data_IF_400130103201
#
_entry.id   IF_400130103201
#
_cell.length_a   1.000
_cell.length_b   1.000
_cell.length_c   1.000
_cell.angle_alpha   90.00
_cell.angle_beta   90.00
_cell.angle_gamma   90.00
#
_symmetry.space_group_name_H-M   'P 1'
#
loop_
_entity.id
_entity.type
_entity.pdbx_description
1 polymer ?
#
# COMPACT_ATOMS: atom_id res chain seq x y z
N UNK A 1 23.97 -12.93 28.82
CA UNK A 1 23.73 -12.08 28.06
C UNK A 1 24.01 -12.10 26.65
N UNK A 2 23.35 -12.43 25.18
CA UNK A 2 23.87 -12.06 23.68
C UNK A 2 23.53 -10.98 23.34
N UNK A 3 24.82 -10.39 23.60
CA UNK A 3 24.79 -8.80 22.33
C UNK A 3 25.20 -9.28 20.80
N UNK A 4 23.71 -8.88 20.27
CA UNK A 4 23.99 -8.66 19.06
C UNK A 4 25.06 -7.49 18.37
N UNK A 5 25.40 -7.68 17.17
CA UNK A 5 26.74 -6.76 16.70
C UNK A 5 25.63 -5.47 16.17
N UNK A 6 25.87 -4.59 16.28
CA UNK A 6 25.79 -3.43 15.94
C UNK A 6 25.78 -3.45 14.19
N UNK A 7 24.68 -3.68 13.79
CA UNK A 7 24.61 -3.65 12.10
C UNK A 7 24.09 -1.69 11.66
N UNK A 8 24.42 -1.21 11.31
CA UNK A 8 23.88 -0.17 10.45
C UNK A 8 22.62 -0.18 9.64
N UNK A 9 21.60 -0.11 9.56
CA UNK A 9 20.64 0.16 8.74
C UNK A 9 20.83 0.61 7.24
N UNK A 10 21.14 -0.24 6.30
CA UNK A 10 21.11 0.12 4.90
C UNK A 10 20.08 1.04 4.17
N UNK A 11 20.33 1.40 3.82
CA UNK A 11 19.10 2.70 3.13
C UNK A 11 18.14 2.31 2.60
N UNK A 12 16.85 2.22 2.16
CA UNK A 12 16.44 1.64 1.30
C UNK A 12 16.50 2.11 -0.35
N UNK A 13 16.91 3.15 -1.05
CA UNK A 13 16.97 3.55 -2.28
C UNK A 13 18.36 3.05 -2.37
N UNK A 14 19.53 2.32 -1.31
CA UNK A 14 20.78 2.06 -1.56
C UNK A 14 20.19 0.50 -2.58
N UNK A 15 19.30 -0.31 -2.02
CA UNK A 15 18.72 -1.56 -1.64
C UNK A 15 18.02 -1.80 -2.80
N UNK A 16 17.41 -0.88 -3.35
CA UNK A 16 16.67 -1.31 -4.32
C UNK A 16 16.68 -0.16 -6.06
N UNK A 17 17.64 0.28 -5.39
CA UNK A 17 18.04 0.71 -6.99
C UNK A 17 17.26 2.10 -7.69
N UNK A 18 17.42 2.33 -8.63
CA UNK A 18 17.14 3.55 -9.53
C UNK A 18 15.96 3.19 -10.13
N UNK A 19 15.70 2.04 -10.47
CA UNK A 19 14.44 1.56 -10.89
C UNK A 19 13.25 1.22 -10.31
N UNK A 20 12.83 1.74 -9.10
CA UNK A 20 12.15 1.23 -8.34
C UNK A 20 11.18 2.42 -7.82
N UNK A 21 9.97 2.62 -7.94
CA UNK A 21 9.33 3.47 -7.59
C UNK A 21 9.46 4.16 -6.45
N UNK A 22 9.48 5.38 -6.21
CA UNK A 22 10.16 6.31 -4.67
C UNK A 22 8.09 5.81 -3.66
N UNK A 23 7.64 5.57 -4.20
CA UNK A 23 5.77 4.96 -3.56
C UNK A 23 6.06 3.83 -3.46
N UNK A 24 6.73 3.07 -3.79
CA UNK A 24 7.01 1.34 -3.85
C UNK A 24 8.20 1.51 -2.30
N UNK A 25 8.86 2.17 -2.68
CA UNK A 25 10.20 2.29 -1.34
C UNK A 25 9.81 2.84 -0.13
N UNK A 26 8.53 3.61 -0.19
CA UNK A 26 7.74 4.53 1.32
C UNK A 26 7.10 3.36 1.83
N UNK A 27 5.77 2.68 0.90
CA UNK A 27 5.00 1.79 0.87
C UNK A 27 6.07 0.64 2.31
N UNK A 28 7.35 0.10 1.06
CA UNK A 28 7.86 -1.22 1.88
C UNK A 28 8.21 -0.84 3.56
N UNK A 29 9.30 0.65 3.88
CA UNK A 29 9.59 1.34 5.06
C UNK A 29 8.79 1.43 5.86
N UNK A 30 7.10 1.60 5.68
CA UNK A 30 5.77 1.74 6.31
C UNK A 30 5.34 -0.03 6.80
N UNK A 31 5.54 -0.38 5.96
CA UNK A 31 5.46 -1.99 5.80
C UNK A 31 6.06 -2.73 7.36
N UNK A 32 7.78 -2.52 7.24
CA UNK A 32 9.23 -3.06 7.59
C UNK A 32 9.47 -2.41 8.63
N UNK A 33 8.38 -2.16 9.44
CA UNK A 33 9.03 -1.32 10.89
C UNK A 33 9.20 -2.78 12.04
N UNK A 34 9.95 -2.21 12.77
CA UNK A 34 10.41 -3.08 14.29
C UNK A 34 9.53 -2.86 15.27
N UNK A 35 8.90 -1.99 15.40
CA UNK A 35 7.66 -1.61 16.35
C UNK A 35 6.79 -1.88 15.85
N UNK A 36 5.89 -2.81 15.89
CA UNK A 36 4.41 -3.38 15.50
C UNK A 36 3.80 -1.73 15.25
N UNK A 37 3.58 -1.18 16.31
CA UNK A 37 3.00 -0.20 16.13
C UNK A 37 2.96 1.17 15.13
N UNK A 38 4.19 0.94 14.76
CA UNK A 38 4.26 1.96 13.85
C UNK A 38 4.31 1.33 12.47
N UNK A 39 3.53 -0.01 12.04
CA UNK A 39 3.65 -0.74 10.75
C UNK A 39 2.31 0.12 10.34
N UNK A 40 2.25 0.70 9.30
CA UNK A 40 0.88 0.92 8.57
C UNK A 40 -0.31 -0.18 8.50
N UNK A 41 -1.12 0.02 8.52
CA UNK A 41 -2.40 -1.21 8.66
C UNK A 41 -2.60 -1.48 7.31
N UNK A 42 -3.36 -2.84 7.38
CA UNK A 42 -4.05 -3.58 6.07
C UNK A 42 -4.39 -2.21 5.04
N UNK A 43 -5.73 -1.27 5.94
CA UNK A 43 -6.29 -1.05 5.14
C UNK A 43 -5.71 0.90 4.18
N UNK A 44 -4.68 0.93 5.73
CA UNK A 44 -4.11 1.96 5.49
C UNK A 44 -3.01 1.85 4.03
N UNK A 45 -2.45 0.95 3.91
CA UNK A 45 -1.51 0.47 3.10
C UNK A 45 -2.36 -0.28 1.90
N UNK A 46 -3.55 -0.44 1.93
CA UNK A 46 -4.54 -0.35 0.32
C UNK A 46 -4.23 1.01 -0.11
N UNK A 47 -4.52 1.91 1.02
CA UNK A 47 -4.95 3.53 0.42
C UNK A 47 -3.83 4.08 -0.25
N UNK A 48 -2.92 3.55 -0.11
CA UNK A 48 -1.14 3.95 -0.51
C UNK A 48 -1.34 4.47 -1.68
N UNK A 49 -0.82 5.89 -2.32
CA UNK A 49 -0.15 6.05 -3.42
C UNK A 49 0.11 4.82 -4.61
N UNK A 50 1.07 4.48 -3.62
CA UNK A 50 1.45 2.95 -4.75
C UNK A 50 0.44 2.29 -5.68
N UNK A 51 -1.09 2.20 -4.82
CA UNK A 51 -1.98 1.41 -5.45
C UNK A 51 -2.63 2.75 -6.54
N UNK A 52 -2.63 4.06 -6.96
CA UNK A 52 -3.42 4.75 -7.13
C UNK A 52 -3.80 4.05 -8.78
N UNK A 53 -2.42 3.69 -9.53
CA UNK A 53 -3.01 3.24 -10.66
C UNK A 53 -3.69 2.06 -10.99
N UNK A 54 -4.11 1.43 -10.02
CA UNK A 54 -5.03 0.23 -9.87
C UNK A 54 -6.51 1.16 -9.41
N UNK A 55 -6.65 2.28 -9.81
CA UNK A 55 -7.58 3.31 -8.89
C UNK A 55 -8.31 3.96 -10.19
N UNK A 56 -7.16 3.86 -11.86
CA UNK A 56 -7.38 4.85 -13.00
C UNK A 56 -8.75 3.41 -13.48
N UNK A 57 -9.06 4.62 -13.89
CA UNK A 57 -10.23 3.24 -14.83
C UNK A 57 -9.82 2.99 -16.25
N UNK A 58 -8.88 3.50 -16.40
CA UNK A 58 -8.03 3.60 -17.81
C UNK A 58 -7.38 2.09 -17.62
N UNK A 59 -7.17 1.89 -16.53
CA UNK A 59 -6.24 0.57 -16.11
C UNK A 59 -6.45 -0.43 -16.38
N UNK A 60 -5.31 -1.34 -17.46
CA UNK A 60 -5.96 -2.85 -17.66
C UNK A 60 -4.68 -3.60 -17.34
N UNK A 61 -5.13 -4.79 -17.56
CA UNK A 61 -4.06 -5.58 -17.02
C UNK A 61 -2.99 -5.57 -18.45
N UNK A 62 -1.63 -6.16 -18.49
CA UNK A 62 -0.69 -5.79 -19.44
C UNK A 62 -0.85 -6.47 -20.68
N UNK A 63 -1.99 -7.49 -20.74
CA UNK A 63 -2.56 -8.10 -21.83
C UNK A 63 -3.90 -7.84 -22.50
N UNK A 64 -3.97 -6.50 -22.06
CA UNK A 64 -5.30 -5.51 -22.38
C UNK A 64 -6.61 -6.03 -21.84
N UNK A 65 -6.54 -7.08 -20.33
CA UNK A 65 -8.06 -7.32 -19.93
C UNK A 65 -7.84 -6.74 -18.88
N UNK A 66 -9.36 -6.27 -18.61
CA UNK A 66 -9.76 -5.64 -17.27
C UNK A 66 -9.13 -6.10 -16.32
N UNK A 67 -9.22 -5.34 -14.93
CA UNK A 67 -8.49 -5.72 -13.48
C UNK A 67 -9.59 -6.79 -12.92
N UNK A 68 -9.83 -7.42 -12.31
CA UNK A 68 -10.41 -8.20 -11.41
C UNK A 68 -11.02 -7.37 -10.55
N UNK A 69 -12.35 -7.42 -9.82
CA UNK A 69 -12.91 -6.77 -8.68
C UNK A 69 -11.77 -6.56 -7.59
N UNK A 70 -11.42 -5.39 -7.46
CA UNK A 70 -10.22 -4.44 -6.64
C UNK A 70 -11.02 -4.20 -5.32
N UNK A 71 -12.60 -4.06 -5.46
CA UNK A 71 -12.71 -2.43 -4.59
C UNK A 71 -14.63 -2.89 -4.38
N UNK A 72 -15.00 -4.28 -3.94
CA UNK A 72 -16.12 -5.29 -4.20
C UNK A 72 -15.46 -5.26 -2.51
N UNK A 73 -15.45 -4.13 -1.59
CA UNK A 73 -15.42 -4.10 0.07
C UNK A 73 -17.07 -4.66 0.55
N UNK A 74 -17.03 -5.71 1.21
CA UNK A 74 -17.99 -6.10 2.16
C UNK A 74 -18.05 -4.86 3.54
N UNK A 75 -19.08 -4.93 4.00
CA UNK A 75 -19.72 -3.96 5.25
C UNK A 75 -19.26 -4.39 6.20
N UNK A 76 -18.62 -5.70 6.63
CA UNK A 76 -17.31 -5.93 7.54
C UNK A 76 -16.02 -5.74 7.40
N UNK A 77 -15.50 -5.24 5.80
CA UNK A 77 -14.21 -4.58 5.67
C UNK A 77 -14.11 -3.14 6.11
N UNK A 78 -15.59 -2.49 5.60
CA UNK A 78 -15.30 -0.76 6.06
C UNK A 78 -15.71 -0.46 7.28
N UNK A 79 -16.03 -1.56 8.51
CA UNK A 79 -16.80 -1.44 9.27
C UNK A 79 -15.71 -0.50 10.64
N UNK A 80 -15.95 0.68 10.87
CA UNK A 80 -15.33 1.47 12.02
C UNK A 80 -14.02 2.13 10.77
N UNK A 81 -14.21 2.26 9.52
CA UNK A 81 -12.92 2.86 9.12
C UNK A 81 -13.44 4.73 8.62
N UNK A 82 -12.22 5.51 8.86
CA UNK A 82 -12.64 6.70 8.44
C UNK A 82 -13.53 7.27 7.18
N UNK A 83 -14.36 7.71 7.04
CA UNK A 83 -15.12 8.20 5.54
C UNK A 83 -13.52 8.53 4.54
N UNK A 84 -12.56 9.35 5.06
CA UNK A 84 -11.74 9.78 4.02
C UNK A 84 -10.91 8.83 3.82
N UNK A 85 -10.85 7.50 4.55
CA UNK A 85 -10.12 6.27 4.27
C UNK A 85 -10.86 5.43 3.38
N UNK A 86 -11.78 5.27 3.39
CA UNK A 86 -12.83 4.33 2.45
C UNK A 86 -13.28 4.92 1.21
N UNK A 87 -13.20 7.11 1.53
CA UNK A 87 -13.05 7.39 -0.27
C UNK A 87 -11.65 7.54 -0.70
N UNK A 88 -10.68 7.24 -0.14
CA UNK A 88 -9.27 6.99 -0.91
C UNK A 88 -9.05 5.34 -1.25
N UNK A 89 -10.15 4.23 -0.86
CA UNK A 89 -9.69 2.99 -1.15
C UNK A 89 -10.85 2.65 -1.65
N UNK A 90 -11.96 3.17 -2.32
CA UNK A 90 -12.82 2.97 -2.84
C UNK A 90 -13.12 4.33 -3.96
N UNK A 91 -12.71 4.69 -5.04
CA UNK A 91 -12.59 5.09 -6.27
C UNK A 91 -14.03 5.92 -6.69
N UNK A 92 -14.25 7.17 -7.19
CA UNK A 92 -15.91 7.89 -7.43
C UNK A 92 -16.08 6.93 -8.29
N UNK A 93 -15.95 6.52 -9.96
CA UNK A 93 -16.74 6.00 -10.64
C UNK A 93 -17.07 4.21 -10.02
N UNK A 94 -16.82 4.06 -8.87
CA UNK A 94 -17.33 2.82 -8.61
C UNK A 94 -17.91 2.74 -7.26
N UNK A 95 -18.72 4.18 -6.37
CA UNK A 95 -19.23 4.45 -5.28
C UNK A 95 -20.34 4.00 -6.32
N UNK A 96 -21.46 3.49 -5.82
CA UNK A 96 -22.98 3.30 -6.20
C UNK A 96 -23.79 4.52 -5.40
#
# INVERSE_FOLDING_TARGET
EFKFPQIKAHPWHKLFGKRMPPEAVDLVSRLLQYSPNLRCTAVDACAHPFFDELRDPKTCLSNGRSLPPLFDFSAAELEGLPVELVHRIIPEHMRK
#
